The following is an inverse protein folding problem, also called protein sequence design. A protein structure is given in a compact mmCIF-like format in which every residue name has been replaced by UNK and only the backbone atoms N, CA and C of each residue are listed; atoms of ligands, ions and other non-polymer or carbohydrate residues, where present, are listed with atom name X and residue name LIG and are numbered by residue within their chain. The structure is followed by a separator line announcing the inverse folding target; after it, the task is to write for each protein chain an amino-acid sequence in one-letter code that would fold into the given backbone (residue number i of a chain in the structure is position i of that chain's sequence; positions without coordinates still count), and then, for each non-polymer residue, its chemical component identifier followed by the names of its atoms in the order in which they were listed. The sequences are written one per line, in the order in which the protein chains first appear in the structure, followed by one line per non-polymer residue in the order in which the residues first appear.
data_IF_213511470781
#
_entry.id   IF_213511470781
#
_cell.length_a   1.000
_cell.length_b   1.000
_cell.length_c   1.000
_cell.angle_alpha   90.00
_cell.angle_beta   90.00
_cell.angle_gamma   90.00
#
_symmetry.space_group_name_H-M   'P 1'
#
loop_
_entity.id
_entity.type
_entity.pdbx_description
1 polymer ?
#
# COMPACT_ATOMS: atom_id res chain seq x y z
N UNK A 1 15.06 -10.52 3.93
CA UNK A 1 13.32 -10.91 4.77
C UNK A 1 13.11 -12.00 3.17
N UNK A 2 12.50 -13.18 3.77
CA UNK A 2 11.83 -14.46 2.57
C UNK A 2 10.35 -13.97 2.71
N UNK A 3 10.53 -13.62 1.59
CA UNK A 3 8.67 -13.44 1.34
C UNK A 3 7.83 -14.63 0.74
N UNK A 4 8.74 -15.89 0.63
CA UNK A 4 7.84 -16.89 0.73
C UNK A 4 7.65 -17.96 2.30
N UNK A 5 8.72 -17.49 2.61
CA UNK A 5 8.23 -18.09 4.27
C UNK A 5 7.63 -17.30 4.92
N UNK A 6 7.04 -16.15 4.81
CA UNK A 6 6.33 -14.82 5.19
C UNK A 6 4.91 -15.16 4.70
N UNK A 7 4.77 -15.55 3.28
CA UNK A 7 3.53 -16.16 3.05
C UNK A 7 2.84 -17.24 3.29
N UNK A 8 4.52 -18.26 3.84
CA UNK A 8 3.70 -19.74 4.25
C UNK A 8 3.18 -19.72 5.76
N UNK A 9 3.67 -18.67 6.66
CA UNK A 9 3.07 -18.35 7.95
C UNK A 9 1.65 -17.67 7.68
N UNK A 10 1.39 -17.04 6.65
CA UNK A 10 0.06 -16.32 6.19
C UNK A 10 -0.52 -17.80 6.26
N UNK A 11 -0.20 -18.52 5.11
CA UNK A 11 -1.30 -19.42 4.53
C UNK A 11 -1.46 -20.51 5.82
N UNK A 12 -0.86 -20.64 6.92
CA UNK A 12 -0.87 -21.43 8.10
C UNK A 12 -1.96 -20.91 8.80
N UNK A 13 -1.92 -20.13 8.70
CA UNK A 13 -3.01 -18.65 9.43
C UNK A 13 -4.39 -19.14 8.91
N UNK A 14 -4.72 -19.30 7.67
CA UNK A 14 -5.90 -19.42 7.13
C UNK A 14 -5.89 -18.93 5.59
N UNK A 15 -5.15 -18.19 5.22
CA UNK A 15 -5.03 -17.33 4.07
C UNK A 15 -4.74 -18.36 2.93
N UNK A 16 -5.63 -17.92 1.64
CA UNK A 16 -5.08 -18.48 0.48
C UNK A 16 -4.01 -17.81 -0.27
N UNK A 17 -2.95 -18.34 -0.83
CA UNK A 17 -2.06 -18.22 -1.78
C UNK A 17 -1.58 -17.01 -2.07
N UNK A 18 -3.20 -16.02 -3.08
CA UNK A 18 -3.18 -15.52 -3.56
C UNK A 18 -3.77 -13.72 -2.17
N UNK A 19 -4.06 -14.09 -1.64
CA UNK A 19 -4.77 -13.35 0.04
C UNK A 19 -3.32 -12.71 0.34
N UNK A 20 -2.38 -14.45 0.53
CA UNK A 20 -1.12 -14.19 1.68
C UNK A 20 -0.12 -12.95 0.66
N UNK A 21 -0.05 -13.28 -0.28
CA UNK A 21 0.92 -13.14 -1.75
C UNK A 21 0.51 -11.54 -1.24
N UNK A 22 -0.01 -11.20 -1.77
CA UNK A 22 -1.38 -9.57 -1.63
C UNK A 22 -1.21 -8.86 -0.07
N UNK A 23 -1.20 -9.52 0.71
CA UNK A 23 -0.67 -9.12 2.45
C UNK A 23 0.56 -8.56 2.67
N UNK A 24 1.28 -9.44 1.83
CA UNK A 24 2.59 -9.14 2.30
C UNK A 24 3.10 -7.90 1.63
N UNK A 25 2.83 -7.90 -0.12
CA UNK A 25 2.99 -6.91 -0.37
C UNK A 25 2.64 -5.59 -0.63
N UNK A 26 1.43 -5.49 0.02
CA UNK A 26 0.83 -4.69 1.13
C UNK A 26 1.69 -3.88 2.30
N UNK A 27 1.96 -4.89 2.92
CA UNK A 27 2.92 -4.68 4.38
C UNK A 27 4.05 -3.94 4.20
N UNK A 28 4.75 -4.61 3.03
CA UNK A 28 6.36 -3.95 2.73
C UNK A 28 5.68 -2.58 2.52
N UNK A 29 4.84 -2.09 1.28
CA UNK A 29 4.80 -0.50 1.08
C UNK A 29 4.44 -0.08 2.60
N UNK A 30 3.60 -0.08 3.14
CA UNK A 30 3.29 -0.10 4.00
C UNK A 30 4.63 0.82 5.08
N UNK A 31 5.02 -0.62 5.35
CA UNK A 31 6.35 -0.54 6.37
C UNK A 31 7.72 0.53 5.28
N UNK A 32 7.75 0.64 4.42
CA UNK A 32 8.76 1.55 2.89
C UNK A 32 7.87 2.62 3.56
N UNK A 33 6.90 2.92 3.22
CA UNK A 33 6.85 4.68 3.76
C UNK A 33 6.68 5.02 4.87
N UNK A 34 6.96 4.32 5.91
CA UNK A 34 6.88 4.59 7.59
C UNK A 34 8.32 4.64 7.77
N UNK A 35 9.02 4.31 7.48
CA UNK A 35 10.44 4.29 7.56
C UNK A 35 11.68 5.25 6.31
N UNK A 36 10.96 5.48 5.50
CA UNK A 36 11.72 5.95 4.59
C UNK A 36 11.79 7.76 4.72
N UNK A 37 10.77 7.80 5.66
CA UNK A 37 10.31 9.07 5.75
C UNK A 37 8.88 10.26 4.93
N UNK A 38 8.51 9.41 4.05
CA UNK A 38 6.94 9.69 3.37
C UNK A 38 6.20 9.33 4.10
N UNK A 39 6.50 9.18 5.25
CA UNK A 39 4.56 8.90 6.29
C UNK A 39 3.82 10.26 6.36
N UNK A 40 4.26 11.22 6.31
CA UNK A 40 3.88 12.72 5.85
C UNK A 40 3.08 12.96 4.45
N UNK A 41 3.79 12.19 3.50
CA UNK A 41 3.71 12.63 1.87
C UNK A 41 2.47 11.90 1.15
N UNK A 42 1.87 10.63 2.14
CA UNK A 42 0.73 9.59 1.85
C UNK A 42 -0.09 9.62 2.59
N UNK A 43 -1.20 8.92 2.22
CA UNK A 43 -2.37 8.36 3.05
C UNK A 43 -2.85 7.09 2.75
N UNK A 44 -3.18 6.65 3.40
CA UNK A 44 -3.33 5.39 2.87
C UNK A 44 -4.99 5.07 3.01
N UNK A 45 -5.88 4.29 1.91
CA UNK A 45 -7.31 3.86 1.74
C UNK A 45 -7.48 2.64 0.98
N UNK A 46 -8.89 2.24 1.25
CA UNK A 46 -9.27 1.40 0.90
C UNK A 46 -9.61 0.19 1.53
N UNK A 47 -9.18 -0.82 0.70
CA UNK A 47 -9.64 -1.89 1.38
C UNK A 47 -8.01 -2.29 2.84
N UNK A 48 -6.98 -2.05 2.96
CA UNK A 48 -6.12 -2.06 3.71
C UNK A 48 -6.71 -0.72 4.76
N UNK A 49 -7.01 -0.06 4.53
CA UNK A 49 -7.90 0.60 5.83
C UNK A 49 -8.68 -0.48 6.27
N UNK A 50 -9.79 -0.42 5.73
CA UNK A 50 -10.94 -1.54 5.84
C UNK A 50 -10.49 -2.47 7.06
N UNK A 51 -9.42 -3.34 6.62
CA UNK A 51 -8.96 -4.45 7.53
C UNK A 51 -8.70 -4.03 8.76
N UNK A 52 -7.79 -2.89 8.35
CA UNK A 52 -6.89 -2.69 9.79
C UNK A 52 -8.67 -2.60 10.99
N UNK A 53 -9.21 -1.25 10.65
CA UNK A 53 -10.27 -0.54 11.12
C UNK A 53 -11.07 -1.64 11.84
N UNK A 54 -11.36 -2.78 11.08
CA UNK A 54 -12.42 -3.50 11.19
C UNK A 54 -12.04 -5.11 12.63
N UNK A 55 -10.39 -5.17 12.03
CA UNK A 55 -9.74 -6.56 12.89
C UNK A 55 -9.78 -7.14 12.19
N UNK A 56 -9.94 -7.26 10.93
CA UNK A 56 -10.54 -8.45 10.24
C UNK A 56 -9.58 -9.27 9.67
N UNK A 57 -8.43 -9.39 9.73
CA UNK A 57 -6.89 -9.94 9.13
C UNK A 57 -7.44 -10.97 8.08
N UNK A 58 -8.99 -11.51 7.81
CA UNK A 58 -8.73 -12.45 6.47
C UNK A 58 -9.69 -11.50 5.29
N UNK A 59 -10.03 -10.16 5.63
CA UNK A 59 -10.49 -9.34 4.89
C UNK A 59 -9.39 -9.29 3.50
N UNK A 60 -10.47 -9.85 2.56
CA UNK A 60 -9.05 -9.75 1.06
C UNK A 60 -9.72 -8.64 0.97
N UNK A 61 -8.08 -8.15 0.21
CA UNK A 61 -8.09 -6.97 -0.41
C UNK A 61 -6.38 -7.18 -1.30
N UNK A 62 -6.87 -6.93 -2.72
CA UNK A 62 -5.72 -7.29 -3.52
C UNK A 62 -4.69 -6.10 -4.15
N UNK A 63 -5.33 -5.03 -3.74
CA UNK A 63 -4.81 -3.79 -4.08
C UNK A 63 -3.93 -2.92 -2.76
N UNK A 64 -3.06 -2.44 -3.57
CA UNK A 64 -2.49 -0.89 -2.11
C UNK A 64 -3.30 0.09 -2.79
N UNK A 65 -4.09 0.90 -1.71
CA UNK A 65 -4.90 1.95 -2.52
C UNK A 65 -3.80 3.45 -1.35
N UNK A 66 -3.26 4.64 -2.54
CA UNK A 66 -2.30 5.51 -1.57
C UNK A 66 -3.36 6.96 -2.36
N UNK A 67 -2.79 7.93 -1.70
CA UNK A 67 -3.07 9.40 -2.22
C UNK A 67 -1.83 9.79 -1.67
N UNK A 68 -1.24 10.61 -2.54
CA UNK A 68 0.09 11.06 -2.15
C UNK A 68 -0.83 13.11 -1.93
N UNK A 69 0.27 13.24 -0.95
CA UNK A 69 -0.45 14.76 -0.30
C UNK A 69 0.99 15.54 -0.69
N UNK A 70 0.82 16.46 -1.24
CA UNK A 70 1.24 17.80 -2.11
C UNK A 70 2.33 17.00 -2.27
N UNK A 71 2.25 15.98 -3.19
CA UNK A 71 3.58 15.20 -3.71
C UNK A 71 3.00 14.93 -5.49
N UNK A 72 4.05 14.84 -6.15
CA UNK A 72 3.66 14.73 -7.82
C UNK A 72 3.02 13.32 -7.78
N UNK A 73 2.46 13.21 -8.88
CA UNK A 73 2.01 11.43 -9.61
C UNK A 73 2.43 11.40 -11.03
N UNK A 74 3.41 12.72 -11.35
CA UNK A 74 4.61 12.04 -12.35
C UNK A 74 4.95 10.20 -12.33
N UNK A 75 5.36 9.92 -13.40
CA UNK A 75 5.94 8.61 -13.47
C UNK A 75 7.02 8.73 -12.72
N UNK A 76 7.95 9.72 -13.11
CA UNK A 76 9.42 10.02 -12.50
C UNK A 76 9.19 10.12 -10.97
N UNK A 77 7.89 10.88 -10.58
CA UNK A 77 7.96 10.81 -8.94
C UNK A 77 7.33 9.38 -8.38
N UNK A 78 6.53 8.80 -9.14
CA UNK A 78 5.97 7.62 -8.23
C UNK A 78 7.50 6.49 -8.72
N UNK A 79 8.41 6.85 -9.68
CA UNK A 79 10.15 5.69 -9.57
C UNK A 79 10.75 6.02 -8.27
N UNK A 80 10.77 7.41 -7.90
CA UNK A 80 11.23 7.97 -6.97
C UNK A 80 11.00 7.13 -5.40
N UNK A 81 9.43 7.35 -5.65
CA UNK A 81 8.74 6.99 -4.03
C UNK A 81 9.14 5.94 -4.33
N UNK A 82 9.00 4.70 -5.03
CA UNK A 82 9.33 3.03 -4.86
C UNK A 82 10.82 3.26 -4.84
N UNK A 83 11.76 3.66 -5.05
CA UNK A 83 12.96 3.52 -4.51
C UNK A 83 13.80 3.72 -3.80
N UNK A 84 12.65 4.42 -2.71
CA UNK A 84 13.06 5.10 -1.39
C UNK A 84 12.71 3.96 -0.59
N UNK A 85 11.54 3.39 -1.10
CA UNK A 85 11.27 2.68 -0.24
C UNK A 85 11.66 0.91 -0.46
N UNK A 86 12.37 0.60 -1.61
CA UNK A 86 13.39 -0.45 -1.85
C UNK A 86 14.44 0.13 -0.79
N UNK A 87 14.91 0.61 -1.27
CA UNK A 87 16.59 1.00 -0.21
C UNK A 87 16.11 1.02 1.37
N UNK A 88 14.79 0.99 1.87
CA UNK A 88 14.68 1.67 2.82
C UNK A 88 14.32 -0.22 3.43
N UNK A 89 13.84 -0.97 3.12
CA UNK A 89 12.90 -2.40 3.65
C UNK A 89 14.34 -3.80 2.88
N UNK A 90 15.11 -3.32 1.43
CA UNK A 90 16.04 -4.07 1.66
C UNK A 90 15.38 -4.97 0.42
N UNK A 91 14.90 -4.96 -0.34
CA UNK A 91 14.00 -5.61 -1.73
C UNK A 91 13.88 -4.85 -2.68
N UNK A 92 14.12 -5.47 -3.76
CA UNK A 92 13.78 -4.81 -5.27
C UNK A 92 12.27 -4.58 -5.85
N UNK A 93 12.32 -3.67 -5.91
CA UNK A 93 10.79 -3.08 -6.54
C UNK A 93 10.88 -3.09 -7.64
N UNK A 94 10.81 -3.44 -8.60
CA UNK A 94 10.53 -3.47 -10.39
C UNK A 94 8.84 -3.02 -10.54
N UNK A 95 9.31 -1.96 -11.98
CA UNK A 95 7.86 -1.43 -12.05
C UNK A 95 7.41 -2.51 -13.61
N UNK A 96 6.01 -2.47 -13.69
CA UNK A 96 6.25 -3.18 -15.15
C UNK A 96 5.56 -1.78 -15.96
N UNK A 97 6.05 -1.69 -16.84
CA UNK A 97 5.52 -0.42 -17.82
C UNK A 97 4.64 -0.88 -18.83
N UNK A 98 3.69 0.02 -18.86
CA UNK A 98 3.30 1.25 -18.56
C UNK A 98 2.45 1.52 -17.31
N UNK A 99 2.80 2.68 -16.50
CA UNK A 99 1.65 3.34 -15.77
C UNK A 99 0.60 3.70 -16.72
N UNK A 100 -0.35 3.23 -16.02
CA UNK A 100 -1.70 3.21 -16.60
C UNK A 100 -2.33 5.15 -15.87
N UNK A 101 -2.70 6.12 -16.46
CA UNK A 101 -3.55 6.73 -15.91
C UNK A 101 -5.17 6.67 -15.98
N UNK A 102 -4.84 6.50 -14.81
CA UNK A 102 -6.55 6.63 -14.06
C UNK A 102 -7.44 8.31 -14.55
N UNK A 103 -8.57 8.19 -15.24
CA UNK A 103 -8.97 9.62 -15.29
C UNK A 103 -11.04 9.30 -15.12
N UNK A 104 -11.30 9.95 -13.95
CA UNK A 104 -12.13 10.23 -13.62
C UNK A 104 -12.99 11.77 -13.67
N UNK A 105 -13.96 12.28 -13.56
CA UNK A 105 -14.66 12.89 -13.26
C UNK A 105 -13.72 14.17 -12.29
N UNK A 106 -13.71 13.42 -11.35
CA UNK A 106 -12.98 14.47 -10.06
C UNK A 106 -11.73 13.80 -9.65
N UNK A 107 -11.29 12.58 -9.96
CA UNK A 107 -10.00 11.87 -9.92
C UNK A 107 -9.01 11.84 -10.93
N UNK A 108 -7.56 12.05 -10.64
CA UNK A 108 -6.63 11.58 -10.87
C UNK A 108 -5.94 10.48 -10.65
N UNK A 109 -5.62 9.74 -10.96
CA UNK A 109 -4.74 8.54 -10.67
C UNK A 109 -3.68 7.87 -11.26
N UNK A 110 -2.64 6.67 -10.60
CA UNK A 110 -1.99 6.12 -11.59
C UNK A 110 -2.32 4.90 -10.97
N UNK A 111 -2.27 3.78 -12.18
CA UNK A 111 -2.08 2.05 -11.63
C UNK A 111 -0.97 1.59 -11.71
N UNK A 112 0.43 1.26 -10.87
CA UNK A 112 1.60 0.95 -11.21
C UNK A 112 1.64 -0.76 -10.66
N UNK A 113 1.87 -1.23 -11.64
CA UNK A 113 2.05 -2.82 -11.86
C UNK A 113 3.38 -2.67 -10.94
N UNK A 114 3.77 -3.72 -9.97
CA UNK A 114 5.27 -3.56 -9.39
C UNK A 114 5.42 -5.86 -9.28
N UNK A 115 6.88 -5.66 -9.60
CA UNK A 115 7.07 -6.98 -9.04
C UNK A 115 8.46 -6.26 -8.27
N UNK A 116 8.12 -7.63 -6.62
CA UNK A 116 9.06 -7.43 -5.29
C UNK A 116 9.82 -8.76 -5.64
N UNK A 117 10.86 -8.04 -5.52
CA UNK A 117 11.79 -9.59 -5.49
C UNK A 117 12.84 -9.43 -4.00
N UNK A 118 13.21 -10.21 -3.06
CA UNK A 118 13.55 -10.40 -2.25
C UNK A 118 15.33 -10.96 -2.22
N UNK A 119 15.95 -11.22 -1.62
CA UNK A 119 17.33 -11.49 -1.60
C UNK A 119 17.61 -12.97 -1.64
N UNK A 120 16.58 -14.11 -1.67
CA UNK A 120 16.50 -14.67 -2.15
C UNK A 120 16.23 -15.72 -3.87
N UNK A 121 15.51 -14.39 -4.18
CA UNK A 121 15.22 -14.58 -5.44
C UNK A 121 13.82 -14.62 -5.68
N UNK A 122 12.71 -14.86 -4.69
CA UNK A 122 11.47 -15.16 -4.39
C UNK A 122 10.89 -13.68 -5.24
N UNK A 123 9.48 -13.95 -5.83
CA UNK A 123 9.10 -12.96 -6.28
C UNK A 123 7.86 -13.07 -6.32
N UNK A 124 6.86 -11.56 -6.11
CA UNK A 124 5.65 -11.22 -5.87
C UNK A 124 5.28 -10.45 -6.46
N UNK A 125 3.96 -10.07 -7.64
CA UNK A 125 3.42 -9.42 -7.89
C UNK A 125 2.39 -8.56 -7.49
N UNK A 126 2.06 -6.75 -7.53
CA UNK A 126 1.30 -6.42 -6.92
C UNK A 126 1.31 -5.19 -7.51
N UNK A 127 0.13 -4.38 -7.46
CA UNK A 127 -0.82 -3.46 -8.08
C UNK A 127 -0.70 -2.37 -7.37
N UNK A 128 -0.29 -1.34 -7.41
CA UNK A 128 -0.89 0.19 -6.74
C UNK A 128 -1.49 1.14 -7.34
N UNK A 129 -2.92 1.55 -6.86
CA UNK A 129 -3.35 2.63 -7.33
C UNK A 129 -3.22 3.97 -6.23
N UNK A 130 -2.40 4.40 -7.00
CA UNK A 130 -1.77 5.93 -6.75
C UNK A 130 -2.89 7.54 -6.78
N UNK A 131 -3.03 8.24 -6.18
CA UNK A 131 -3.64 9.80 -6.49
C UNK A 131 -3.45 10.67 -5.81
N UNK A 132 -3.72 11.93 -6.30
CA UNK A 132 -3.77 12.98 -5.22
C UNK A 132 -4.60 13.61 -4.64
N UNK A 133 -4.40 13.65 -3.56
CA UNK A 133 -5.47 14.26 -2.31
C UNK A 133 -5.42 15.60 -2.84
N UNK A 134 -6.27 16.29 -3.33
CA UNK A 134 -7.00 17.73 -3.84
C UNK A 134 -7.41 18.43 -2.64
N UNK A 135 -7.93 17.85 -2.14
CA UNK A 135 -9.20 18.34 -0.76
C UNK A 135 -8.46 18.52 0.24
N UNK A 136 -8.00 19.87 0.64
CA UNK A 136 -7.55 19.84 1.61
C UNK A 136 -8.38 19.96 3.10
N UNK A 137 -9.46 19.95 2.80
CA UNK A 137 -10.34 19.74 3.92
C UNK A 137 -11.07 18.35 4.52
N UNK A 138 -10.04 17.40 3.86
CA UNK A 138 -10.08 15.95 4.10
C UNK A 138 -9.16 16.21 5.36
N UNK A 139 -9.52 15.52 6.58
CA UNK A 139 -8.54 15.41 7.47
C UNK A 139 -7.88 14.00 7.52
N UNK A 140 -6.40 14.09 7.84
CA UNK A 140 -5.55 13.01 7.63
C UNK A 140 -5.71 12.47 9.30
N UNK A 141 -5.91 11.23 9.62
CA UNK A 141 -5.43 10.79 11.07
C UNK A 141 -3.84 9.52 11.32
N UNK A 142 -3.47 10.00 12.31
CA UNK A 142 -2.62 8.83 12.64
C UNK A 142 -2.75 7.72 12.61
N UNK A 143 -2.58 6.41 11.86
CA UNK A 143 -3.48 5.15 12.67
C UNK A 143 -2.13 3.76 12.60
N UNK A 144 -1.62 3.73 13.27
CA UNK A 144 -0.81 1.69 13.83
C UNK A 144 -1.40 1.18 12.77
N UNK A 145 -0.90 0.66 11.63
CA UNK A 145 -1.17 -0.56 10.63
C UNK A 145 -0.15 -1.43 11.05
N UNK A 146 -1.26 -2.98 11.31
CA UNK A 146 -0.21 -3.87 11.44
C UNK A 146 0.68 -4.72 10.35
N UNK A 147 1.50 -5.08 10.16
CA UNK A 147 2.44 -5.59 9.66
C UNK A 147 2.70 -6.85 9.81
N UNK A 148 2.62 -7.76 8.74
CA UNK A 148 2.28 -9.46 9.39
C UNK A 148 3.84 -9.86 9.25
N UNK A 149 4.77 -9.10 8.86
CA UNK A 149 5.90 -10.00 9.62
C UNK A 149 6.81 -9.30 10.23
N UNK A 150 6.54 -8.51 11.46
CA UNK A 150 6.76 -7.80 12.59
C UNK A 150 5.83 -7.35 13.33
N UNK A 151 6.62 -7.44 14.56
CA UNK A 151 5.67 -7.07 16.08
C UNK A 151 5.33 -5.77 16.15
N UNK A 152 6.10 -4.80 15.41
CA UNK A 152 5.86 -3.38 15.86
C UNK A 152 4.81 -3.26 14.24
N UNK A 153 3.84 -2.21 14.23
CA UNK A 153 3.21 -1.86 13.47
C UNK A 153 4.04 -0.54 12.98
N UNK A 154 3.08 -0.18 11.71
CA UNK A 154 3.62 1.10 10.93
C UNK A 154 2.79 2.07 10.99
N UNK A 155 3.05 3.49 11.76
CA UNK A 155 2.44 4.20 11.67
C UNK A 155 2.46 5.60 10.38
N UNK A 156 0.92 5.54 9.95
CA UNK A 156 0.74 6.17 8.50
C UNK A 156 -0.66 7.08 9.20
N UNK A 157 -0.64 7.74 7.96
CA UNK A 157 -1.94 8.86 7.79
C UNK A 157 -2.85 7.67 6.86
N UNK A 158 -4.34 7.77 7.55
CA UNK A 158 -5.40 7.10 6.70
C UNK A 158 -6.28 8.71 6.91
N UNK A 159 -7.32 8.87 5.71
CA UNK A 159 -7.85 9.59 5.60
C UNK A 159 -9.04 9.08 6.48
N UNK A 160 -10.29 10.17 7.50
CA UNK A 160 -10.51 9.98 8.64
C UNK A 160 -11.71 8.82 8.49
N UNK A 161 -12.00 8.50 9.31
CA UNK A 161 -12.98 7.29 9.57
C UNK A 161 -14.23 7.91 9.14
N UNK A 162 -14.59 9.12 8.72
CA UNK A 162 -16.06 9.48 8.91
C UNK A 162 -16.29 9.39 7.15
N UNK A 163 -14.77 9.39 6.67
CA UNK A 163 -14.80 10.27 4.99
C UNK A 163 -14.57 8.70 4.53
N UNK A 164 -14.12 7.30 4.92
CA UNK A 164 -13.63 6.12 4.67
C UNK A 164 -15.31 5.47 4.51
N UNK A 165 -15.97 5.33 5.41
CA UNK A 165 -17.33 4.81 5.00
C UNK A 165 -18.16 5.38 4.56
N UNK A 166 -17.99 6.42 3.88
CA UNK A 166 -19.60 6.78 2.82
C UNK A 166 -18.73 6.45 1.39
N UNK A 167 -17.32 6.68 1.15
CA UNK A 167 -16.94 6.17 -0.04
C UNK A 167 -16.82 4.62 -0.02
N UNK A 168 -16.75 3.59 0.77
CA UNK A 168 -17.11 2.49 0.96
C UNK A 168 -18.52 1.85 0.39
N UNK A 169 -18.99 2.83 1.24
CA UNK A 169 -21.03 2.13 0.73
C UNK A 169 -21.21 3.31 -0.83
N UNK A 170 -20.59 4.00 -1.37
CA UNK A 170 -20.84 4.41 -2.66
C UNK A 170 -20.39 3.68 -3.75
N UNK A 171 -19.22 2.50 -3.16
CA UNK A 171 -18.69 1.45 -4.40
C UNK A 171 -19.41 0.30 -3.64
#
# INVERSE_FOLDING_TARGET
MNVREEAEKLKSKGYNEDDANARICQDIILKGIAASGLSRSVTIKGGVVMRNISHNDRRATQDADLDFIKYSISDDSITEFLRKIESTIGVNITIKPPIATLKHKDYQGKRVFITITDDYGNTLESKLDIGVHKDLDIKQEEYCFDICFQKDGASLLMNSKEQILPEKLKS
#
